data_IF_315692246452
#
_entry.id   IF_315692246452
#
_cell.length_a   1.000
_cell.length_b   1.000
_cell.length_c   1.000
_cell.angle_alpha   90.00
_cell.angle_beta   90.00
_cell.angle_gamma   90.00
#
_symmetry.space_group_name_H-M   'P 1'
#
loop_
_entity.id
_entity.type
_entity.pdbx_description
1 polymer ?
#
# COMPACT_ATOMS: atom_id res chain seq x y z
N UNK A 1 0.63 28.27 -3.60
CA UNK A 1 0.67 27.13 -3.79
C UNK A 1 1.02 26.43 -2.63
N UNK A 2 0.86 25.42 -1.88
CA UNK A 2 1.34 25.37 -0.68
C UNK A 2 3.12 24.67 -0.82
N UNK A 3 4.23 25.51 -0.16
CA UNK A 3 5.21 25.27 -0.59
C UNK A 3 6.02 23.70 -0.15
N UNK A 4 6.59 23.09 -0.87
CA UNK A 4 7.28 21.84 -0.41
C UNK A 4 8.93 22.08 -0.22
N UNK A 5 9.39 22.34 0.51
CA UNK A 5 10.89 22.87 1.11
C UNK A 5 12.09 21.77 0.09
N UNK A 6 12.81 22.47 -0.39
CA UNK A 6 13.95 21.68 -1.52
C UNK A 6 14.45 20.69 -1.14
N UNK A 7 14.54 20.66 0.11
CA UNK A 7 15.91 19.69 0.82
C UNK A 7 14.92 18.29 0.76
N UNK A 8 13.45 18.29 0.56
CA UNK A 8 12.89 17.08 0.58
C UNK A 8 12.73 16.31 -0.59
N UNK A 9 13.00 17.29 -1.93
CA UNK A 9 13.03 17.27 -3.16
C UNK A 9 14.28 16.31 -3.87
N UNK A 10 15.39 16.89 -3.24
CA UNK A 10 17.03 16.65 -3.11
C UNK A 10 16.96 15.55 -2.61
N UNK A 11 16.59 14.98 -1.09
CA UNK A 11 16.91 14.10 -0.35
C UNK A 11 16.28 13.20 -1.22
N UNK A 12 15.19 13.30 -1.95
CA UNK A 12 14.51 12.09 -2.94
C UNK A 12 15.35 11.93 -3.82
N UNK A 13 15.88 12.61 -4.36
CA UNK A 13 16.60 13.03 -5.74
C UNK A 13 17.93 11.68 -5.66
N UNK A 14 18.66 12.12 -4.35
CA UNK A 14 20.07 11.57 -3.91
C UNK A 14 19.62 10.09 -3.58
N UNK A 15 18.50 9.33 -3.02
CA UNK A 15 18.19 8.03 -3.03
C UNK A 15 18.17 7.73 -4.24
N UNK A 16 17.44 8.43 -5.18
CA UNK A 16 17.13 7.78 -6.47
C UNK A 16 18.37 7.75 -7.26
N UNK A 17 19.15 8.64 -7.30
CA UNK A 17 20.68 8.30 -8.35
C UNK A 17 21.68 7.41 -7.94
N UNK A 18 21.22 6.69 -6.29
CA UNK A 18 22.10 5.71 -5.62
C UNK A 18 20.88 4.66 -5.98
N UNK A 19 19.84 4.22 -6.75
CA UNK A 19 18.76 3.15 -6.76
C UNK A 19 18.67 2.44 -5.58
N UNK A 20 18.56 3.36 -4.17
CA UNK A 20 18.46 2.99 -2.90
C UNK A 20 16.90 2.65 -2.67
N UNK A 21 16.81 0.75 -2.29
CA UNK A 21 15.94 0.29 -1.92
C UNK A 21 15.23 1.23 -1.11
N UNK A 22 13.59 0.57 -1.25
CA UNK A 22 12.97 1.34 -0.02
C UNK A 22 11.44 0.69 0.76
N UNK A 23 11.89 0.57 2.35
CA UNK A 23 10.98 -0.02 2.44
C UNK A 23 10.11 0.87 3.57
N UNK A 24 8.87 0.97 3.30
CA UNK A 24 8.31 1.34 3.89
C UNK A 24 7.20 0.80 5.49
N UNK A 25 7.04 1.16 6.35
CA UNK A 25 6.58 0.52 7.34
C UNK A 25 5.48 1.87 7.50
N UNK A 26 4.37 1.13 7.43
CA UNK A 26 3.14 1.85 7.80
C UNK A 26 2.44 1.70 9.40
N UNK A 27 2.20 2.47 10.07
CA UNK A 27 1.54 1.81 11.54
C UNK A 27 0.70 3.39 11.90
N UNK A 28 0.16 4.06 11.16
CA UNK A 28 -0.13 5.98 11.36
C UNK A 28 -1.67 5.44 11.44
N UNK A 29 -2.21 5.92 12.67
CA UNK A 29 -3.80 6.38 12.97
C UNK A 29 -4.24 6.62 11.71
N UNK A 30 -5.23 6.11 11.08
CA UNK A 30 -6.21 6.32 9.88
C UNK A 30 -7.13 8.07 10.42
N UNK A 31 -7.16 8.08 11.63
CA UNK A 31 -7.92 9.27 11.61
C UNK A 31 -7.02 10.58 12.18
N UNK A 32 -5.81 10.48 12.16
CA UNK A 32 -4.84 11.14 12.03
C UNK A 32 -5.15 12.99 11.46
N UNK A 33 -5.79 12.71 10.80
CA UNK A 33 -6.13 14.14 10.09
C UNK A 33 -7.44 14.74 10.50
N UNK A 34 -8.46 13.45 11.19
CA UNK A 34 -9.90 14.35 11.70
C UNK A 34 -10.21 15.63 12.24
N UNK A 35 -10.98 16.15 11.71
CA UNK A 35 -10.77 17.43 11.74
C UNK A 35 -9.61 18.35 11.23
N UNK A 36 -9.06 18.01 10.33
CA UNK A 36 -8.46 19.16 9.71
C UNK A 36 -8.83 19.54 8.80
N UNK A 37 -8.90 20.92 8.50
CA UNK A 37 -9.76 21.24 7.19
C UNK A 37 -9.21 20.68 5.57
N UNK A 38 -10.06 20.06 4.98
CA UNK A 38 -10.08 19.20 3.91
C UNK A 38 -9.42 19.93 2.30
N UNK A 39 -9.39 21.34 2.34
CA UNK A 39 -9.12 22.33 1.21
C UNK A 39 -7.27 22.19 1.35
N UNK A 40 -6.80 22.46 2.64
CA UNK A 40 -5.47 22.40 3.19
C UNK A 40 -4.42 20.85 2.93
N UNK A 41 -5.66 19.97 3.53
CA UNK A 41 -5.52 18.51 3.24
C UNK A 41 -5.13 18.17 1.64
N UNK A 42 -5.98 18.97 0.85
CA UNK A 42 -5.83 18.60 -0.64
C UNK A 42 -5.03 19.52 -1.14
N UNK A 43 -4.88 20.67 -0.42
CA UNK A 43 -3.74 21.26 -1.23
C UNK A 43 -2.16 20.77 -0.66
N UNK A 44 -1.89 20.31 0.34
CA UNK A 44 -0.80 19.80 0.61
C UNK A 44 -0.59 18.68 -0.29
N UNK A 45 -1.01 17.36 -0.09
CA UNK A 45 -0.92 16.12 -0.59
C UNK A 45 -1.06 16.68 -2.31
N UNK A 46 -1.86 17.54 -2.87
CA UNK A 46 -1.53 17.55 -4.17
C UNK A 46 -0.11 18.55 -4.59
N UNK A 47 0.45 19.59 -3.38
CA UNK A 47 2.03 20.05 -3.93
C UNK A 47 2.83 19.25 -3.41
N UNK A 48 2.82 18.04 -2.50
CA UNK A 48 3.61 16.66 -2.28
C UNK A 48 3.66 15.65 -3.63
N UNK A 49 2.63 15.46 -4.13
CA UNK A 49 2.60 14.53 -5.42
C UNK A 49 3.08 15.58 -6.22
N UNK A 50 3.40 16.11 -6.30
CA UNK A 50 4.09 17.39 -7.79
C UNK A 50 5.40 17.10 -7.61
N UNK A 51 6.34 17.80 -6.33
CA UNK A 51 7.12 17.48 -6.31
C UNK A 51 7.69 16.27 -5.99
N UNK A 52 7.28 15.24 -5.99
CA UNK A 52 7.77 13.95 -5.95
C UNK A 52 7.27 13.05 -6.72
N UNK A 53 7.13 13.83 -8.14
CA UNK A 53 6.69 13.03 -9.34
C UNK A 53 7.74 11.74 -9.59
N UNK A 54 8.67 12.83 -9.88
CA UNK A 54 9.87 11.43 -10.36
C UNK A 54 10.33 10.16 -9.33
N UNK A 55 9.57 10.87 -8.03
CA UNK A 55 10.30 9.54 -7.36
C UNK A 55 9.13 8.39 -7.36
N UNK A 56 7.66 9.07 -7.58
CA UNK A 56 6.71 8.21 -7.80
C UNK A 56 7.25 7.44 -9.53
N UNK A 57 6.99 8.00 -10.36
CA UNK A 57 7.14 7.15 -11.38
C UNK A 57 8.70 6.20 -11.45
N UNK A 58 9.68 6.23 -10.83
CA UNK A 58 10.74 5.08 -10.78
C UNK A 58 10.17 4.07 -9.56
N UNK A 59 9.00 4.44 -8.36
CA UNK A 59 8.68 3.47 -7.77
C UNK A 59 8.02 2.27 -8.60
N UNK A 60 6.95 2.97 -9.46
CA UNK A 60 5.53 2.62 -10.40
C UNK A 60 6.38 1.46 -11.19
N UNK A 61 7.42 1.89 -12.20
CA UNK A 61 8.27 1.39 -12.86
C UNK A 61 9.21 0.36 -12.32
N UNK A 62 9.20 -0.18 -10.88
CA UNK A 62 10.47 -0.87 -10.24
C UNK A 62 11.74 -1.22 -10.36
N UNK A 63 12.04 0.21 -10.66
CA UNK A 63 13.58 0.89 -11.02
C UNK A 63 14.38 0.70 -9.77
N UNK A 64 13.67 0.38 -8.56
CA UNK A 64 14.73 -0.13 -7.14
C UNK A 64 13.45 -1.16 -6.44
N UNK A 65 14.31 -2.01 -5.66
CA UNK A 65 13.06 -2.89 -5.14
C UNK A 65 12.54 -1.93 -4.17
N UNK A 66 11.52 -1.99 -3.66
CA UNK A 66 10.59 -1.37 -2.70
C UNK A 66 8.96 -2.68 -2.30
N UNK A 67 9.22 -2.49 -0.45
CA UNK A 67 8.58 -3.42 -0.18
C UNK A 67 7.22 -2.08 0.70
N UNK A 68 6.22 -2.19 0.91
CA UNK A 68 5.18 -1.90 1.82
C UNK A 68 4.38 -2.92 3.20
N UNK A 69 4.94 -2.42 4.25
CA UNK A 69 4.77 -3.59 5.70
C UNK A 69 3.76 -2.25 6.87
N UNK A 70 3.22 -3.46 7.32
CA UNK A 70 2.49 -2.46 8.33
C UNK A 70 3.26 -3.25 9.36
N UNK A 71 3.16 -2.08 10.81
CA UNK A 71 3.65 -2.30 11.82
C UNK A 71 1.79 -1.94 12.83
N UNK A 72 1.51 -2.40 14.22
CA UNK A 72 0.66 -2.19 14.83
C UNK A 72 1.26 -0.84 15.57
N UNK A 73 0.27 0.24 15.90
CA UNK A 73 -0.01 1.32 16.53
C UNK A 73 -0.80 1.13 17.51
N UNK A 74 -0.99 1.92 18.70
CA UNK A 74 -1.96 2.20 19.99
C UNK A 74 -2.98 2.69 19.08
N UNK A 75 -3.32 3.83 18.17
CA UNK A 75 -4.36 4.34 17.98
C UNK A 75 -5.39 3.56 16.90
N UNK A 76 -4.49 2.89 15.65
CA UNK A 76 -4.78 1.89 14.67
C UNK A 76 -5.15 0.38 15.47
N UNK A 77 -4.66 -0.07 16.02
CA UNK A 77 -5.32 -1.06 17.04
C UNK A 77 -6.78 -0.90 17.66
N UNK A 78 -6.50 0.45 18.46
CA UNK A 78 -7.86 0.54 19.07
C UNK A 78 -9.18 0.84 18.01
N UNK A 79 -8.51 1.46 16.80
CA UNK A 79 -9.65 1.32 15.71
C UNK A 79 -10.42 -0.14 15.19
N UNK A 80 -9.18 -1.00 14.61
CA UNK A 80 -9.50 -2.43 14.16
C UNK A 80 -9.96 -3.24 15.44
N UNK A 81 -9.78 -3.01 16.66
CA UNK A 81 -10.15 -3.49 17.95
C UNK A 81 -10.67 -3.01 18.85
N UNK A 82 -11.99 -2.24 18.47
CA UNK A 82 -11.99 -1.50 19.65
C UNK A 82 -12.80 -2.23 20.74
N UNK A 83 -13.23 -3.25 20.53
CA UNK A 83 -14.03 -4.24 21.76
C UNK A 83 -13.22 -5.28 22.79
N UNK A 84 -12.07 -5.04 23.00
CA UNK A 84 -11.12 -4.94 23.57
C UNK A 84 -10.41 -4.51 24.76
N UNK A 85 -10.12 -5.24 25.73
CA UNK A 85 -10.26 -3.87 27.10
C UNK A 85 -9.06 -3.13 27.46
N UNK A 86 -7.88 -3.78 26.90
CA UNK A 86 -6.38 -2.80 27.00
C UNK A 86 -5.63 -2.35 25.49
N UNK A 87 -4.83 -1.40 25.60
CA UNK A 87 -4.18 -1.14 24.62
C UNK A 87 -3.30 -1.95 24.16
N UNK A 88 -2.72 -2.48 24.97
CA UNK A 88 -1.89 -4.21 25.23
C UNK A 88 -2.57 -4.91 24.34
N UNK A 89 -3.92 -5.95 24.61
CA UNK A 89 -4.40 -6.37 23.90
C UNK A 89 -4.68 -5.92 22.78
N UNK A 90 -5.25 -4.72 22.44
CA UNK A 90 -5.32 -4.32 20.96
C UNK A 90 -4.31 -4.27 19.97
N UNK A 91 -3.05 -3.82 20.35
CA UNK A 91 -1.63 -3.52 19.67
C UNK A 91 -1.42 -4.99 19.67
N UNK A 92 -1.24 -6.14 20.64
CA UNK A 92 -1.24 -7.64 20.15
C UNK A 92 -1.83 -8.45 19.09
N UNK A 93 -3.45 -8.04 19.62
CA UNK A 93 -4.25 -8.82 18.23
C UNK A 93 -4.05 -8.04 16.86
N UNK A 94 -3.81 -6.54 16.67
CA UNK A 94 -3.13 -6.13 15.22
C UNK A 94 -2.18 -6.66 15.08
N UNK A 95 -0.82 -7.28 15.85
CA UNK A 95 0.31 -7.43 15.35
C UNK A 95 -0.03 -9.06 15.38
N UNK A 96 -0.95 -10.13 15.55
CA UNK A 96 -1.14 -11.50 15.47
C UNK A 96 -1.89 -11.64 14.31
N UNK A 97 -2.56 -10.53 13.63
CA UNK A 97 -3.09 -10.25 12.08
C UNK A 97 -2.11 -9.90 11.05
N UNK A 98 -1.37 -8.98 11.30
CA UNK A 98 -0.05 -8.87 10.55
C UNK A 98 0.77 -9.90 10.30
N UNK A 99 1.19 -10.11 11.28
CA UNK A 99 1.36 -12.02 10.97
C UNK A 99 1.35 -13.12 10.68
N UNK A 100 -0.15 -13.35 10.75
CA UNK A 100 -0.38 -14.11 10.04
C UNK A 100 -0.66 -13.76 8.57
N UNK A 101 -0.87 -12.95 8.69
CA UNK A 101 -1.18 -12.32 6.71
C UNK A 101 -0.10 -12.44 6.05
N UNK A 102 1.30 -11.89 6.88
CA UNK A 102 2.32 -11.99 6.35
C UNK A 102 3.27 -13.47 6.21
N UNK A 103 2.53 -14.35 6.99
CA UNK A 103 2.99 -16.15 6.80
C UNK A 103 4.41 -16.17 7.83
N UNK A 104 4.60 -15.59 9.04
CA UNK A 104 5.45 -15.37 10.11
C UNK A 104 5.54 -16.48 10.78
N UNK A 105 3.92 -17.16 10.95
CA UNK A 105 4.11 -18.17 11.78
C UNK A 105 4.24 -19.50 11.17
N UNK A 106 4.20 -19.64 9.85
CA UNK A 106 4.36 -20.98 9.02
C UNK A 106 6.03 -21.41 9.60
N UNK A 107 6.31 -22.43 9.78
CA UNK A 107 7.14 -23.33 10.09
C UNK A 107 8.95 -22.48 8.74
N UNK A 108 8.31 -22.39 7.64
CA UNK A 108 9.02 -21.85 6.51
C UNK A 108 8.22 -20.84 5.91
N UNK A 109 8.09 -19.44 6.67
CA UNK A 109 7.63 -18.62 5.95
C UNK A 109 8.23 -18.37 4.21
N UNK A 110 9.20 -18.55 3.93
CA UNK A 110 9.83 -18.31 2.67
C UNK A 110 9.00 -19.11 1.72
N UNK A 111 8.83 -20.35 2.29
CA UNK A 111 8.26 -21.66 1.15
C UNK A 111 6.58 -21.08 1.08
N UNK A 112 6.37 -20.54 2.20
CA UNK A 112 4.97 -20.48 2.43
C UNK A 112 4.32 -19.06 1.26
N UNK A 113 5.88 -18.08 1.13
CA UNK A 113 5.35 -17.12 0.12
C UNK A 113 5.64 -17.72 -1.06
N UNK A 114 6.65 -18.11 -1.65
CA UNK A 114 6.82 -19.01 -2.36
C UNK A 114 5.37 -19.66 -3.28
N UNK A 115 4.81 -20.73 -2.03
CA UNK A 115 3.94 -21.53 -2.79
C UNK A 115 2.56 -20.56 -3.09
N UNK A 116 2.33 -19.24 -2.30
CA UNK A 116 1.28 -18.14 -2.74
C UNK A 116 1.71 -17.92 -3.45
N UNK A 117 2.99 -17.52 -3.97
CA UNK A 117 2.81 -16.28 -4.92
C UNK A 117 2.67 -17.34 -6.20
N UNK A 118 3.01 -18.57 -6.32
CA UNK A 118 2.75 -19.42 -7.68
C UNK A 118 1.59 -19.76 -7.96
N UNK A 119 0.52 -19.71 -7.02
CA UNK A 119 -0.85 -19.16 -6.54
C UNK A 119 -1.68 -18.53 -7.76
N UNK A 120 -0.87 -17.22 -6.79
CA UNK A 120 -1.39 -15.79 -7.91
C UNK A 120 -0.98 -15.64 -9.15
N UNK A 121 0.65 -16.23 -9.62
CA UNK A 121 0.89 -16.01 -11.11
C UNK A 121 0.62 -17.05 -11.67
N UNK A 122 -0.17 -18.43 -11.28
CA UNK A 122 -1.10 -19.34 -12.46
C UNK A 122 -2.36 -18.50 -12.60
N UNK A 123 -3.32 -17.73 -11.61
CA UNK A 123 -4.09 -16.91 -11.74
C UNK A 123 -4.17 -16.03 -12.69
N UNK A 124 -3.33 -14.64 -12.48
CA UNK A 124 -2.70 -13.93 -13.20
C UNK A 124 -2.50 -14.44 -14.85
N UNK A 125 -1.63 -15.51 -14.75
CA UNK A 125 -1.35 -16.10 -16.71
C UNK A 125 -2.97 -16.45 -17.07
N UNK A 126 -3.34 -17.20 -16.60
CA UNK A 126 -5.07 -17.06 -17.50
C UNK A 126 -5.67 -16.10 -17.46
N UNK A 127 -5.61 -14.53 -16.71
CA UNK A 127 -5.83 -13.40 -16.86
C UNK A 127 -5.22 -13.12 -18.24
N UNK A 128 -4.03 -12.98 -18.29
CA UNK A 128 -3.22 -12.22 -19.23
C UNK A 128 -3.68 -13.14 -20.57
N UNK A 129 -3.89 -14.31 -20.71
CA UNK A 129 -4.54 -15.38 -21.35
C UNK A 129 -5.36 -14.83 -22.42
N UNK A 130 -6.60 -14.25 -21.37
CA UNK A 130 -7.70 -14.33 -21.62
C UNK A 130 -8.06 -13.42 -22.69
N UNK A 131 -7.23 -12.02 -22.42
CA UNK A 131 -6.95 -10.54 -22.52
C UNK A 131 -8.66 -10.24 -23.11
N UNK A 132 -9.11 -9.91 -21.21
CA UNK A 132 -11.01 -9.72 -21.59
C UNK A 132 -10.91 -7.71 -22.11
N UNK A 133 -11.51 -7.43 -23.24
CA UNK A 133 -12.01 -6.63 -23.36
C UNK A 133 -12.60 -5.71 -22.39
N UNK A 134 -13.28 -6.12 -21.23
CA UNK A 134 -13.71 -5.64 -20.03
C UNK A 134 -14.41 -6.07 -19.14
N UNK A 135 -14.25 -6.08 -17.72
CA UNK A 135 -14.72 -7.31 -16.56
C UNK A 135 -15.99 -6.34 -15.98
N UNK A 136 -16.95 -7.21 -15.96
CA UNK A 136 -18.41 -6.56 -15.56
C UNK A 136 -18.50 -7.24 -13.59
N UNK A 137 -18.49 -6.49 -13.39
CA UNK A 137 -18.89 -6.58 -11.52
C UNK A 137 -20.25 -6.03 -11.12
N UNK A 138 -21.18 -7.04 -10.37
CA UNK A 138 -22.41 -7.32 -9.83
C UNK A 138 -22.12 -7.76 -8.62
N UNK A 139 -22.85 -6.37 -7.72
CA UNK A 139 -23.11 -6.66 -6.28
C UNK A 139 -24.30 -5.64 -5.80
N UNK A 140 -24.63 -6.34 -4.85
CA UNK A 140 -25.33 -4.99 -4.18
C UNK A 140 -25.36 -3.64 -4.20
N UNK A 141 -25.87 -2.47 -5.01
CA UNK A 141 -25.53 -1.45 -4.92
C UNK A 141 -24.44 -1.25 -6.35
N UNK A 142 -24.13 -2.29 -6.37
CA UNK A 142 -22.62 -2.09 -8.22
C UNK A 142 -23.56 -3.17 -9.07
N UNK A 143 -23.36 -2.15 -10.05
CA UNK A 143 -23.13 -2.75 -11.42
C UNK A 143 -22.35 -2.11 -12.57
N UNK A 144 -21.21 -1.96 -12.92
CA UNK A 144 -19.85 -1.43 -12.98
C UNK A 144 -19.23 -2.56 -14.10
N UNK A 145 -19.04 -2.08 -15.51
CA UNK A 145 -18.38 -2.27 -16.71
C UNK A 145 -17.07 -1.49 -16.35
N UNK A 146 -16.00 -2.10 -16.60
CA UNK A 146 -14.41 -1.84 -16.52
C UNK A 146 -13.86 -2.53 -18.05
N UNK A 147 -13.60 -0.93 -19.09
CA UNK A 147 -12.83 -1.35 -20.12
C UNK A 147 -11.50 -1.84 -19.61
N UNK A 148 -11.04 -2.81 -20.30
CA UNK A 148 -9.39 -3.09 -20.46
C UNK A 148 -8.70 -2.28 -21.63
N UNK A 149 -7.37 -1.95 -21.04
CA UNK A 149 -6.49 -1.80 -22.14
C UNK A 149 -6.10 -2.90 -23.19
N UNK A 150 -5.81 -2.50 -24.70
CA UNK A 150 -5.00 -3.38 -24.77
C UNK A 150 -3.62 -4.12 -24.71
N UNK A 151 -3.59 -5.22 -24.74
CA UNK A 151 -2.53 -5.86 -24.54
C UNK A 151 -1.94 -5.84 -23.12
N UNK A 152 -2.80 -5.37 -22.44
CA UNK A 152 -2.64 -5.10 -20.70
C UNK A 152 -1.80 -6.59 -20.29
N UNK A 153 -1.23 -6.58 -19.11
CA UNK A 153 -0.61 -7.41 -18.34
C UNK A 153 -0.21 -7.58 -17.25
#
# INVERSE_FOLDING_TARGET
MVNVPDYLVEKSNYFLEKSASRLFVRSSDPNAFAGVDSKRLSEATKATAIALEKQRAASQANKFSWNLVAASSPEWAAMVFPDLATEEEQVDALWDAIFRMNRIYEEDSIKAWDDHQAKLEAKAKLLNDYQFDALHYTAPGTDLTLGMPENHL
#
